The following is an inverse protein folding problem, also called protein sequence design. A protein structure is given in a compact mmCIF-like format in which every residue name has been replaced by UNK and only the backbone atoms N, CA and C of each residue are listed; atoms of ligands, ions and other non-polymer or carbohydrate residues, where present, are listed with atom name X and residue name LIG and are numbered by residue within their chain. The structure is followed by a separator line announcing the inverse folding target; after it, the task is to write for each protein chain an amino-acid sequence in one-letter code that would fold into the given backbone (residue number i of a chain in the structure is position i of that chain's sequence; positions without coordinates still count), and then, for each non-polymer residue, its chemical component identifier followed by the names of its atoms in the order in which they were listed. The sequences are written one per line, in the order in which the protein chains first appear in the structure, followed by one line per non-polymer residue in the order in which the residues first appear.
data_IF_563329623080
#
_entry.id   IF_563329623080
#
_cell.length_a   1.000
_cell.length_b   1.000
_cell.length_c   1.000
_cell.angle_alpha   90.00
_cell.angle_beta   90.00
_cell.angle_gamma   90.00
#
_symmetry.space_group_name_H-M   'P 1'
#
loop_
_entity.id
_entity.type
_entity.pdbx_description
1 polymer ?
#
# COMPACT_ATOMS: atom_id res chain seq x y z
N UNK A 1 9.01 -18.32 -4.27
CA UNK A 1 8.83 -16.52 -3.72
C UNK A 1 9.60 -15.73 -4.90
N UNK A 2 8.88 -14.91 -5.40
CA UNK A 2 9.20 -13.77 -5.31
C UNK A 2 9.11 -12.63 -4.50
N UNK A 3 9.85 -11.58 -4.76
CA UNK A 3 10.08 -10.42 -3.49
C UNK A 3 10.22 -9.14 -4.86
N UNK A 4 9.80 -7.89 -4.20
CA UNK A 4 9.17 -6.73 -4.89
C UNK A 4 9.98 -5.65 -4.32
N UNK A 5 10.39 -4.58 -4.04
CA UNK A 5 9.99 -3.27 -3.36
C UNK A 5 9.09 -2.44 -3.73
N UNK A 6 8.33 -2.04 -2.81
CA UNK A 6 7.01 -1.35 -2.81
C UNK A 6 6.95 0.01 -1.93
N UNK A 7 5.74 0.96 -2.43
CA UNK A 7 5.16 1.80 -2.09
C UNK A 7 6.20 2.50 -1.23
N UNK A 8 6.47 3.38 -0.31
CA UNK A 8 7.26 4.53 0.40
C UNK A 8 8.92 4.59 -0.26
N UNK A 9 8.89 3.30 -0.07
CA UNK A 9 10.83 3.51 -0.49
C UNK A 9 10.79 3.92 -1.96
N UNK A 10 9.54 3.26 -3.15
CA UNK A 10 9.83 3.10 -4.30
C UNK A 10 9.45 4.71 -4.72
N UNK A 11 8.26 5.33 -3.78
CA UNK A 11 7.90 6.73 -4.68
C UNK A 11 8.71 7.70 -3.85
N UNK A 12 9.84 7.65 -2.76
CA UNK A 12 10.61 8.15 -2.06
C UNK A 12 12.16 8.04 -3.17
N UNK A 13 12.34 7.18 -3.82
CA UNK A 13 13.30 6.77 -4.54
C UNK A 13 13.43 7.80 -5.84
N UNK A 14 11.62 7.54 -6.50
CA UNK A 14 11.21 8.54 -7.87
C UNK A 14 11.46 9.76 -7.88
N UNK A 15 10.93 10.32 -6.22
CA UNK A 15 11.12 11.58 -5.99
C UNK A 15 12.80 12.15 -5.36
N UNK A 16 13.58 11.34 -5.80
CA UNK A 16 14.50 11.75 -5.02
C UNK A 16 14.73 12.10 -3.78
N UNK A 17 14.15 12.15 -2.72
CA UNK A 17 13.86 11.76 -1.51
C UNK A 17 14.76 11.08 -0.70
N UNK A 18 14.91 9.83 -0.98
CA UNK A 18 14.87 8.43 -0.45
C UNK A 18 16.60 9.06 -0.04
N UNK A 19 16.85 8.01 1.19
CA UNK A 19 17.62 8.74 2.32
C UNK A 19 18.08 7.23 2.90
N UNK A 20 19.41 6.94 3.40
CA UNK A 20 19.71 5.41 3.96
C UNK A 20 18.88 5.40 5.35
N UNK A 21 18.07 5.80 5.44
CA UNK A 21 16.78 6.00 6.51
C UNK A 21 15.66 5.40 6.50
N UNK A 22 15.35 5.26 4.75
CA UNK A 22 14.27 5.09 3.95
C UNK A 22 14.20 4.08 4.38
N UNK A 23 12.86 3.51 4.93
CA UNK A 23 12.17 2.07 5.06
C UNK A 23 11.81 1.46 4.11
N UNK A 24 12.75 0.30 3.78
CA UNK A 24 12.10 -0.81 2.71
C UNK A 24 10.82 -1.70 3.13
N UNK A 25 10.06 -1.49 2.59
CA UNK A 25 9.08 -2.70 2.44
C UNK A 25 9.32 -2.97 1.23
N UNK A 26 8.57 -4.99 1.67
CA UNK A 26 8.79 -5.67 0.39
C UNK A 26 7.40 -6.28 0.72
N UNK A 27 7.07 -6.85 -0.34
CA UNK A 27 6.13 -7.31 -0.69
C UNK A 27 6.48 -8.82 -1.54
N UNK A 28 5.98 -10.10 -1.02
CA UNK A 28 6.27 -11.22 -1.16
C UNK A 28 4.86 -12.10 -2.08
N UNK A 29 5.38 -12.59 -3.49
CA UNK A 29 4.85 -13.52 -4.30
C UNK A 29 5.10 -14.48 -4.52
N UNK A 30 3.96 -15.61 -4.39
CA UNK A 30 4.50 -17.19 -4.53
C UNK A 30 4.77 -17.66 -3.47
N UNK A 31 4.69 -17.40 -1.90
CA UNK A 31 5.10 -17.93 -1.24
C UNK A 31 3.92 -18.46 0.24
N UNK A 32 3.80 -18.76 1.25
CA UNK A 32 3.15 -18.97 2.48
C UNK A 32 3.61 -18.56 3.41
N UNK A 33 3.26 -18.45 4.65
CA UNK A 33 3.46 -18.08 5.74
C UNK A 33 4.33 -19.26 6.41
N UNK A 34 3.99 -20.56 6.59
CA UNK A 34 4.77 -21.06 6.99
C UNK A 34 6.85 -21.66 6.11
N UNK A 35 6.45 -21.41 4.68
CA UNK A 35 7.85 -21.16 3.96
C UNK A 35 8.46 -20.30 4.54
N UNK A 36 8.20 -18.82 4.93
CA UNK A 36 8.65 -17.86 5.24
C UNK A 36 9.26 -17.88 6.95
N UNK A 37 8.12 -18.60 7.59
CA UNK A 37 9.11 -19.31 8.81
C UNK A 37 10.28 -20.10 8.94
N UNK A 38 10.14 -21.22 7.58
CA UNK A 38 10.85 -22.08 7.51
C UNK A 38 12.22 -21.29 6.99
N UNK A 39 12.36 -20.35 6.16
CA UNK A 39 13.53 -19.71 5.73
C UNK A 39 14.06 -18.40 6.79
N UNK A 40 14.04 -18.61 7.94
CA UNK A 40 13.73 -17.49 9.52
C UNK A 40 13.36 -16.54 9.28
N UNK A 41 12.16 -16.27 8.42
CA UNK A 41 11.81 -15.05 8.56
C UNK A 41 10.97 -15.02 9.96
N UNK A 42 10.72 -13.65 10.58
CA UNK A 42 10.25 -13.90 11.87
C UNK A 42 8.47 -12.88 11.87
N UNK A 43 7.49 -13.18 11.86
CA UNK A 43 6.47 -12.85 11.86
C UNK A 43 6.50 -11.48 13.09
N UNK A 44 5.38 -10.46 12.40
CA UNK A 44 5.07 -9.71 13.00
C UNK A 44 3.66 -8.89 13.16
N UNK A 45 3.16 -9.09 14.26
CA UNK A 45 1.75 -8.39 14.28
C UNK A 45 1.39 -10.11 14.42
N UNK A 46 -0.20 -10.13 14.62
CA UNK A 46 -1.22 -11.35 14.83
C UNK A 46 -2.40 -11.06 13.57
N UNK A 47 -2.73 -10.64 13.00
CA UNK A 47 -3.82 -10.33 12.15
C UNK A 47 -3.31 -10.46 10.62
N UNK A 48 -1.41 -9.48 10.58
CA UNK A 48 -1.12 -9.46 9.05
C UNK A 48 0.22 -10.47 8.91
N UNK A 49 0.20 -10.99 7.32
CA UNK A 49 1.31 -11.67 7.15
C UNK A 49 2.79 -11.15 7.33
N UNK A 50 3.12 -9.66 7.84
CA UNK A 50 3.86 -9.12 7.97
C UNK A 50 5.16 -10.02 8.70
N UNK A 51 6.09 -10.08 7.70
CA UNK A 51 7.65 -10.69 8.48
C UNK A 51 8.96 -10.16 8.67
N UNK A 52 9.44 -9.73 9.50
CA UNK A 52 10.94 -9.91 9.60
C UNK A 52 12.12 -10.67 8.78
N UNK A 53 13.15 -9.65 7.67
CA UNK A 53 14.18 -10.51 7.36
C UNK A 53 15.07 -11.04 8.55
N UNK A 54 15.66 -12.12 8.31
CA UNK A 54 16.64 -12.56 9.86
C UNK A 54 17.77 -11.92 9.57
N UNK A 55 18.30 -11.31 8.52
CA UNK A 55 19.37 -10.40 8.82
C UNK A 55 19.37 -9.18 9.22
N UNK A 56 18.49 -8.67 7.76
CA UNK A 56 18.16 -6.92 7.99
C UNK A 56 17.67 -6.56 8.37
N UNK A 57 16.19 -7.49 9.05
CA UNK A 57 14.93 -7.04 9.71
C UNK A 57 14.21 -5.69 9.15
N UNK A 58 14.23 -5.98 7.52
CA UNK A 58 13.50 -5.21 7.13
C UNK A 58 11.81 -5.82 7.00
N UNK A 59 10.50 -5.40 6.29
CA UNK A 59 9.50 -5.81 6.27
C UNK A 59 9.06 -6.36 5.04
N UNK A 60 8.67 -7.84 5.01
CA UNK A 60 8.15 -8.33 3.61
C UNK A 60 6.98 -8.90 4.13
N UNK A 61 5.75 -8.51 3.66
CA UNK A 61 4.53 -8.56 3.46
C UNK A 61 4.27 -9.71 2.40
N UNK A 62 3.41 -10.74 2.85
CA UNK A 62 2.90 -11.52 1.67
C UNK A 62 1.87 -10.58 1.11
N UNK A 63 1.92 -11.04 -0.75
CA UNK A 63 0.98 -10.32 -1.12
C UNK A 63 -0.43 -10.89 -0.40
N UNK A 64 -1.29 -9.83 -0.44
CA UNK A 64 -2.87 -10.37 -0.17
C UNK A 64 -3.96 -9.41 -0.90
N UNK A 65 -5.21 -10.24 -0.73
CA UNK A 65 -6.41 -9.47 -1.27
C UNK A 65 -7.14 -9.61 0.39
N UNK A 66 -7.48 -8.18 0.45
CA UNK A 66 -8.36 -7.98 1.43
C UNK A 66 -9.91 -8.00 0.85
N UNK A 67 -11.12 -8.16 1.73
CA UNK A 67 -11.99 -8.87 0.99
C UNK A 67 -12.69 -7.79 2.50
N UNK A 68 -13.61 -6.63 2.46
CA UNK A 68 -14.48 -6.40 3.26
C UNK A 68 -15.61 -7.41 3.44
N UNK A 69 -16.12 -8.00 5.16
CA UNK A 69 -17.02 -8.82 5.24
C UNK A 69 -17.59 -8.39 6.45
N UNK A 70 -17.58 -6.84 6.77
CA UNK A 70 -18.34 -5.68 8.55
C UNK A 70 -18.07 -4.69 7.89
N UNK A 71 -19.27 -4.00 8.49
CA UNK A 71 -18.78 -2.61 8.67
C UNK A 71 -17.56 -1.97 9.42
N UNK A 72 -17.17 -0.72 9.68
CA UNK A 72 -15.79 -0.35 10.38
C UNK A 72 -14.95 -1.10 9.83
N UNK A 73 -13.68 -0.56 10.93
CA UNK A 73 -12.27 -0.73 10.46
C UNK A 73 -11.84 -2.61 10.60
N UNK A 74 -12.19 -3.21 11.23
CA UNK A 74 -11.85 -4.32 12.15
C UNK A 74 -12.59 -5.74 11.08
N UNK A 75 -13.42 -5.40 10.03
CA UNK A 75 -13.79 -6.41 9.16
C UNK A 75 -13.46 -6.94 7.69
N UNK A 76 -12.48 -7.08 8.12
CA UNK A 76 -10.91 -7.62 7.01
C UNK A 76 -10.76 -9.48 6.66
N UNK A 77 -11.87 -9.95 5.88
CA UNK A 77 -10.88 -10.89 5.77
C UNK A 77 -9.73 -10.82 4.39
N UNK A 78 -8.62 -12.01 4.53
CA UNK A 78 -7.40 -12.11 4.21
C UNK A 78 -7.24 -12.89 3.40
N UNK A 79 -6.95 -12.90 2.28
CA UNK A 79 -6.43 -13.97 1.10
C UNK A 79 -4.96 -13.49 0.85
N UNK A 80 -3.96 -14.60 1.61
CA UNK A 80 -2.66 -14.26 1.69
C UNK A 80 -2.37 -15.64 0.91
N UNK A 81 -3.23 -16.58 -0.22
CA UNK A 81 -2.86 -17.87 -0.53
C UNK A 81 -1.72 -17.19 -1.47
N UNK A 82 -0.81 -17.78 -2.24
CA UNK A 82 -0.08 -18.28 -3.35
C UNK A 82 0.24 -17.76 -4.62
N UNK A 83 -1.82 -17.98 -4.71
CA UNK A 83 -2.08 -17.03 -5.56
C UNK A 83 -2.15 -15.84 -5.64
N UNK A 84 -2.43 -15.11 -4.68
CA UNK A 84 -2.54 -13.83 -4.96
C UNK A 84 -1.37 -12.96 -5.79
N UNK A 85 -1.85 -12.46 -6.77
CA UNK A 85 -0.62 -11.52 -7.69
C UNK A 85 0.29 -10.16 -6.90
N UNK A 86 1.05 -10.19 -7.25
CA UNK A 86 1.17 -8.62 -7.38
C UNK A 86 0.64 -7.68 -7.76
N UNK A 87 -0.07 -7.50 -9.01
CA UNK A 87 -1.50 -6.48 -9.13
C UNK A 87 -2.41 -6.38 -8.37
N UNK A 88 -3.01 -7.49 -8.15
CA UNK A 88 -3.92 -7.78 -7.32
C UNK A 88 -3.49 -7.09 -5.19
N UNK A 89 -2.10 -7.24 -5.24
CA UNK A 89 -1.76 -6.65 -4.09
C UNK A 89 -2.08 -5.16 -4.43
N UNK A 90 -1.42 -4.60 -5.25
CA UNK A 90 -0.74 -3.56 -5.58
C UNK A 90 -2.47 -2.83 -5.94
N UNK A 91 -3.25 -3.26 -6.01
CA UNK A 91 -4.32 -2.50 -6.48
C UNK A 91 -5.55 -2.43 -4.98
N UNK A 92 -4.81 -2.87 -3.86
CA UNK A 92 -5.96 -3.03 -2.38
C UNK A 92 -5.06 -1.35 -2.00
N UNK A 93 -4.13 -1.08 -2.36
CA UNK A 93 -3.23 -0.04 -1.76
C UNK A 93 -4.06 1.21 -1.72
N UNK A 94 -3.29 2.78 -0.60
CA UNK A 94 -3.88 3.31 -1.37
C UNK A 94 -4.29 4.35 -2.17
N UNK A 95 -3.23 4.85 -2.53
CA UNK A 95 -3.16 5.73 -3.73
C UNK A 95 -1.77 5.14 -4.45
N UNK A 96 -2.01 5.53 -5.67
CA UNK A 96 -1.37 5.11 -7.55
C UNK A 96 -0.08 5.52 -6.86
N UNK A 97 0.92 6.29 -6.40
CA UNK A 97 2.42 6.53 -6.15
C UNK A 97 2.68 5.42 -5.10
N UNK A 98 1.88 4.93 -4.33
CA UNK A 98 2.23 3.65 -3.50
C UNK A 98 2.09 2.82 -3.84
N UNK A 99 1.78 2.66 -5.19
CA UNK A 99 1.07 1.35 -5.99
C UNK A 99 2.31 1.19 -7.15
N UNK A 100 3.22 1.59 -6.97
CA UNK A 100 4.29 0.91 -7.61
C UNK A 100 5.25 -0.05 -7.07
N UNK A 101 5.57 -0.67 -7.81
CA UNK A 101 6.86 -2.26 -7.51
C UNK A 101 8.01 -1.99 -8.38
N UNK A 102 9.00 -2.89 -7.49
CA UNK A 102 10.41 -3.16 -8.21
C UNK A 102 11.16 -4.31 -7.82
N UNK A 103 11.44 -4.80 -8.89
CA UNK A 103 12.28 -6.07 -8.94
C UNK A 103 13.42 -5.39 -9.64
N UNK A 104 14.51 -5.29 -9.15
CA UNK A 104 16.21 -4.95 -9.24
C UNK A 104 15.76 -3.67 -9.90
N UNK A 105 15.97 -3.45 -11.25
CA UNK A 105 15.92 -2.07 -12.09
C UNK A 105 14.39 -2.17 -12.74
N UNK A 106 13.83 -3.23 -12.75
CA UNK A 106 12.34 -2.68 -13.60
C UNK A 106 11.43 -2.12 -12.47
N UNK A 107 10.63 -1.56 -13.14
CA UNK A 107 9.38 -0.99 -12.29
C UNK A 107 7.99 -1.07 -12.54
N UNK A 108 7.54 -1.95 -11.69
CA UNK A 108 6.01 -2.49 -12.21
C UNK A 108 4.33 -1.44 -11.54
N UNK A 109 4.32 -1.06 -12.85
CA UNK A 109 3.26 0.60 -12.59
C UNK A 109 2.25 -0.01 -13.29
N UNK A 110 1.58 -0.53 -12.41
CA UNK A 110 -0.16 -1.24 -13.20
C UNK A 110 -1.30 0.07 -13.04
N UNK A 111 -1.12 0.81 -12.16
CA UNK A 111 -1.70 1.79 -11.86
C UNK A 111 -1.82 3.48 -12.50
N UNK A 112 -0.60 3.68 -13.11
CA UNK A 112 0.28 4.98 -13.79
C UNK A 112 0.23 5.88 -12.16
N UNK A 113 1.03 5.06 -11.26
CA UNK A 113 1.91 6.06 -10.49
C UNK A 113 2.79 6.99 -10.51
N UNK A 114 4.17 6.65 -11.74
CA UNK A 114 4.60 7.25 -12.26
C UNK A 114 4.13 8.46 -12.68
N UNK A 115 2.89 8.67 -13.92
CA UNK A 115 2.28 9.46 -13.97
C UNK A 115 1.73 10.48 -12.80
N UNK A 116 1.31 10.37 -12.03
CA UNK A 116 0.77 11.16 -11.45
C UNK A 116 1.78 11.58 -10.10
N UNK A 117 2.62 10.72 -10.01
CA UNK A 117 4.00 11.11 -8.96
C UNK A 117 4.67 12.91 -10.13
N UNK A 118 4.83 12.50 -11.14
CA UNK A 118 5.22 13.50 -12.14
C UNK A 118 4.30 14.98 -12.37
N UNK A 119 3.20 14.53 -12.28
CA UNK A 119 1.66 15.41 -12.48
C UNK A 119 1.52 15.93 -11.34
N UNK A 120 2.25 15.56 -9.88
CA UNK A 120 1.88 15.78 -8.34
C UNK A 120 0.74 15.73 -7.48
N UNK A 121 0.05 14.35 -8.33
CA UNK A 121 -1.54 13.65 -7.79
C UNK A 121 -1.65 13.23 -7.01
N UNK A 122 -2.26 12.82 -5.66
CA UNK A 122 -3.00 11.95 -4.78
C UNK A 122 -3.99 11.41 -5.47
N UNK A 123 -4.13 10.22 -6.49
CA UNK A 123 -5.43 9.76 -7.02
C UNK A 123 -5.15 7.93 -6.15
N UNK A 124 -6.22 7.75 -5.92
CA UNK A 124 -6.46 6.67 -5.17
C UNK A 124 -6.39 5.35 -6.32
N UNK A 125 -5.96 4.55 -5.76
CA UNK A 125 -5.97 3.32 -6.71
C UNK A 125 -6.64 2.45 -7.41
N UNK A 126 -8.00 1.97 -6.71
CA UNK A 126 -9.47 1.71 -6.90
C UNK A 126 -10.62 1.96 -6.17
N UNK A 127 -11.50 1.37 -6.36
CA UNK A 127 -12.79 1.37 -5.85
C UNK A 127 -12.32 0.75 -4.06
N UNK A 128 -11.91 0.04 -3.58
CA UNK A 128 -11.15 -0.67 -2.68
C UNK A 128 -10.60 0.84 -1.27
N UNK A 129 -10.70 1.59 -2.32
CA UNK A 129 -10.20 3.27 -1.24
C UNK A 129 -11.26 3.09 -0.12
N UNK A 130 -12.52 3.21 -0.86
CA UNK A 130 -13.30 3.86 0.13
C UNK A 130 -13.98 2.65 1.42
N UNK A 131 -13.13 1.42 1.26
CA UNK A 131 -13.61 0.37 2.46
C UNK A 131 -12.90 0.53 3.36
N UNK A 132 -11.60 1.57 3.73
CA UNK A 132 -11.41 1.76 4.96
C UNK A 132 -11.10 3.06 4.72
N UNK A 133 -11.76 3.59 6.25
CA UNK A 133 -12.00 4.98 5.52
C UNK A 133 -10.61 5.95 6.74
N UNK A 134 -9.59 5.16 7.31
CA UNK A 134 -8.35 5.86 7.55
C UNK A 134 -7.68 6.06 6.65
N UNK A 135 -8.42 5.65 5.36
CA UNK A 135 -7.42 6.10 4.11
C UNK A 135 -7.92 7.81 3.63
N UNK A 136 -8.94 8.38 4.10
CA UNK A 136 -9.27 9.82 4.08
C UNK A 136 -7.78 10.49 5.17
N UNK A 137 -7.75 10.26 6.14
CA UNK A 137 -7.04 10.49 6.72
C UNK A 137 -5.32 10.41 6.34
N UNK A 138 -5.25 9.40 5.80
CA UNK A 138 -3.99 8.80 5.16
C UNK A 138 -3.49 10.18 3.57
N UNK A 139 -4.49 10.62 3.35
CA UNK A 139 -4.49 11.40 1.55
C UNK A 139 -4.24 12.69 2.56
N UNK A 140 -4.94 13.06 3.54
CA UNK A 140 -5.07 14.63 4.42
C UNK A 140 -3.04 14.44 4.60
N UNK A 141 -2.35 13.84 5.19
CA UNK A 141 -1.35 13.59 5.58
C UNK A 141 -0.52 13.60 4.23
N UNK A 142 -0.49 12.95 3.22
CA UNK A 142 0.22 12.95 2.20
C UNK A 142 0.05 14.78 1.66
N UNK A 143 -0.78 14.77 1.31
CA UNK A 143 -1.24 16.16 1.09
C UNK A 143 -0.59 17.45 1.47
N UNK A 144 -0.40 17.52 3.10
CA UNK A 144 0.74 18.08 3.95
C UNK A 144 1.95 17.41 3.64
N UNK A 145 2.59 16.65 3.55
CA UNK A 145 3.79 16.47 3.51
C UNK A 145 4.22 16.58 2.33
N UNK A 146 3.77 16.54 0.84
CA UNK A 146 4.00 16.41 -0.39
C UNK A 146 3.65 18.06 -1.19
N UNK A 147 3.48 18.99 -0.02
CA UNK A 147 2.58 19.91 -0.64
C UNK A 147 3.89 21.08 -0.94
N UNK A 148 5.29 20.45 -0.87
CA UNK A 148 6.24 21.10 -1.12
C UNK A 148 6.64 20.87 -2.39
N UNK A 149 6.57 19.72 -3.03
CA UNK A 149 6.36 19.69 -4.18
C UNK A 149 5.43 19.56 -5.34
N UNK A 150 4.33 20.51 -4.52
CA UNK A 150 2.93 20.68 -5.20
C UNK A 150 2.05 19.65 -5.46
N UNK A 151 1.72 18.88 -4.80
CA UNK A 151 1.26 17.90 -4.79
C UNK A 151 -0.26 18.33 -4.74
N UNK A 152 -0.78 17.44 -5.15
CA UNK A 152 -2.68 18.11 -4.95
C UNK A 152 -3.45 16.54 -5.32
N UNK A 153 -4.55 16.46 -4.14
CA UNK A 153 -5.61 15.52 -4.61
C UNK A 153 -6.29 15.88 -5.75
N UNK A 154 -6.50 14.41 -6.42
CA UNK A 154 -6.65 14.37 -7.68
C UNK A 154 -8.28 14.40 -7.78
N UNK A 155 -9.34 15.09 -9.02
CA UNK A 155 -10.84 15.43 -8.27
C UNK A 155 -11.31 14.02 -8.46
N UNK A 156 -10.76 12.68 -9.12
CA UNK A 156 -11.56 11.66 -8.39
C UNK A 156 -11.96 11.19 -7.37
N UNK A 157 -10.51 11.27 -6.48
CA UNK A 157 -9.85 11.40 -5.46
C UNK A 157 -11.01 11.95 -3.92
N UNK A 158 -10.72 13.19 -4.88
CA UNK A 158 -11.53 13.72 -4.38
C UNK A 158 -13.40 14.28 -3.89
N UNK A 159 -13.82 13.68 -4.71
CA UNK A 159 -15.08 13.02 -4.83
C UNK A 159 -15.04 11.82 -4.17
N UNK A 160 -14.78 10.59 -4.12
CA UNK A 160 -14.86 9.70 -3.59
C UNK A 160 -14.71 9.65 -1.87
N UNK A 161 -13.21 10.56 -1.54
CA UNK A 161 -13.94 10.92 0.09
C UNK A 161 -14.80 12.06 0.65
N UNK A 162 -15.27 12.56 -0.70
CA UNK A 162 -16.76 13.55 0.15
C UNK A 162 -17.81 11.92 -0.30
N UNK A 163 -17.81 11.33 -0.65
CA UNK A 163 -19.01 10.99 -0.79
C UNK A 163 -18.61 9.42 0.37
N UNK A 164 -17.66 9.50 1.10
CA UNK A 164 -17.23 8.30 2.41
C UNK A 164 -17.69 8.41 3.33
N UNK A 165 -17.48 10.59 3.56
CA UNK A 165 -18.10 11.41 4.42
C UNK A 165 -19.95 11.17 4.59
N UNK A 166 -20.09 11.72 3.48
CA UNK A 166 -21.58 11.73 3.54
C UNK A 166 -22.56 10.09 3.67
N UNK A 167 -21.80 9.33 3.34
CA UNK A 167 -22.11 7.52 3.83
C UNK A 167 -21.71 7.48 5.17
N UNK A 168 -21.45 8.05 5.92
CA UNK A 168 -21.35 8.12 7.31
C UNK A 168 -20.00 7.13 7.30
N UNK A 169 -19.24 6.60 6.55
CA UNK A 169 -18.19 5.55 6.48
C UNK A 169 -17.19 5.73 7.40
N UNK A 170 -16.82 7.35 7.30
CA UNK A 170 -15.89 8.07 8.21
C UNK A 170 -16.14 8.05 9.71
N UNK A 171 -17.74 8.38 10.36
CA UNK A 171 -17.84 7.85 11.11
C UNK A 171 -17.53 6.22 12.55
N UNK A 172 -17.11 5.52 11.60
CA UNK A 172 -16.07 4.31 12.30
C UNK A 172 -14.69 4.35 12.82
N UNK A 173 -14.53 5.73 12.58
CA UNK A 173 -13.16 6.56 13.10
C UNK A 173 -13.09 6.70 14.87
N UNK A 174 -14.58 7.34 15.22
CA UNK A 174 -15.04 8.05 16.65
C UNK A 174 -15.11 6.85 17.31
#
# INVERSE_FOLDING_TARGET
MKKYLVGGAVRDQLLGIADENTEKDWVVVGSSSDEMLDLGYRQVGKEFPVFLHPGTKEEYALARLERKVSAGYKGFEFDTSSEVTLEQDLSRRDLTINAIAQDGDELIDPFNGQEDLDNGLLRHVSDAFSEDPVRVLRVARFAARFKVFGFKVAHSTHRLMQQMVDSGEVDALT
#
